data_IF_377977209672
#
_entry.id   IF_377977209672
#
_cell.length_a   1.000
_cell.length_b   1.000
_cell.length_c   1.000
_cell.angle_alpha   90.00
_cell.angle_beta   90.00
_cell.angle_gamma   90.00
#
_symmetry.space_group_name_H-M   'P 1'
#
loop_
_entity.id
_entity.type
_entity.pdbx_description
1 polymer ?
#
# COMPACT_ATOMS: atom_id res chain seq x y z
N UNK A 1 7.45 -8.67 -7.51
CA UNK A 1 5.99 -8.62 -7.75
C UNK A 1 5.39 -7.00 -7.68
N UNK A 2 4.61 -6.57 -8.39
CA UNK A 2 4.17 -5.42 -8.52
C UNK A 2 2.77 -5.21 -7.46
N UNK A 3 2.65 -4.61 -6.27
CA UNK A 3 1.55 -4.14 -5.97
C UNK A 3 0.69 -2.91 -5.66
N UNK A 4 -0.30 -3.02 -5.68
CA UNK A 4 -0.95 -1.97 -5.15
C UNK A 4 -1.86 -1.99 -3.79
N UNK A 5 -1.72 -0.89 -2.99
CA UNK A 5 -2.19 -1.00 -1.72
C UNK A 5 -2.97 -0.09 -1.27
N UNK A 6 -4.34 -0.22 -1.23
CA UNK A 6 -5.44 0.71 -1.58
C UNK A 6 -6.14 0.67 0.53
N UNK A 7 -5.82 1.78 1.07
CA UNK A 7 -5.84 1.86 2.64
C UNK A 7 -6.82 2.57 2.85
N UNK A 8 -8.22 2.51 2.95
CA UNK A 8 -9.84 2.98 3.29
C UNK A 8 -9.59 3.42 4.69
N UNK A 9 -10.20 4.28 5.16
CA UNK A 9 -10.40 4.57 6.57
C UNK A 9 -11.85 5.60 6.55
N UNK A 10 -12.44 5.69 7.76
CA UNK A 10 -13.56 6.33 8.25
C UNK A 10 -13.60 7.37 8.17
N UNK A 11 -14.54 8.84 7.82
CA UNK A 11 -14.33 10.30 7.93
C UNK A 11 -13.58 10.17 9.49
N UNK A 12 -14.46 9.33 10.42
CA UNK A 12 -13.99 9.67 11.75
C UNK A 12 -12.38 8.92 12.14
N UNK A 13 -11.83 8.62 11.33
CA UNK A 13 -10.45 7.51 11.37
C UNK A 13 -9.88 8.73 10.74
N UNK A 14 -10.11 9.84 10.06
CA UNK A 14 -9.40 10.60 9.75
C UNK A 14 -8.13 11.19 10.35
N UNK A 15 -6.94 10.91 10.02
CA UNK A 15 -6.22 12.42 10.47
C UNK A 15 -6.35 13.11 10.85
N UNK A 16 -6.86 14.10 9.64
CA UNK A 16 -7.36 15.31 10.16
C UNK A 16 -8.16 15.67 11.06
N UNK A 17 -9.00 14.65 11.61
CA UNK A 17 -10.50 14.65 12.61
C UNK A 17 -10.02 14.23 13.83
N UNK A 18 -8.57 13.27 13.92
CA UNK A 18 -8.71 12.48 14.56
C UNK A 18 -7.18 12.09 14.95
N UNK A 19 -6.98 12.22 16.81
CA UNK A 19 -5.58 12.32 17.07
C UNK A 19 -4.94 10.81 16.99
N UNK A 20 -5.52 9.66 17.72
CA UNK A 20 -4.84 8.95 17.33
C UNK A 20 -4.44 8.64 15.93
N UNK A 21 -5.23 8.13 15.08
CA UNK A 21 -5.07 8.64 13.68
C UNK A 21 -3.98 9.02 13.28
N UNK A 22 -4.26 10.76 13.49
CA UNK A 22 -2.82 11.41 13.15
C UNK A 22 -1.13 11.04 13.65
N UNK A 23 -1.36 10.60 14.61
CA UNK A 23 0.59 9.78 15.50
C UNK A 23 0.60 8.59 14.45
N UNK A 24 -0.26 8.01 14.00
CA UNK A 24 -0.36 6.48 13.36
C UNK A 24 -0.01 7.07 12.40
N UNK A 25 -0.56 8.12 11.36
CA UNK A 25 0.23 8.84 10.31
C UNK A 25 1.51 9.76 10.06
N UNK A 26 1.67 10.25 10.99
CA UNK A 26 2.68 10.73 11.28
C UNK A 26 3.77 9.36 11.38
N UNK A 27 3.93 8.64 11.93
CA UNK A 27 4.70 7.46 12.37
C UNK A 27 5.29 6.69 11.43
N UNK A 28 4.21 6.84 10.60
CA UNK A 28 4.16 5.46 9.20
C UNK A 28 5.28 5.51 8.35
N UNK A 29 5.86 6.48 8.03
CA UNK A 29 7.02 6.60 6.69
C UNK A 29 8.31 6.19 7.30
N UNK A 30 8.54 6.46 8.82
CA UNK A 30 9.49 5.89 9.50
C UNK A 30 9.51 4.65 9.65
N UNK A 31 8.22 4.20 10.20
CA UNK A 31 8.23 2.23 10.24
C UNK A 31 8.14 1.71 9.04
N UNK A 32 7.60 2.25 8.45
CA UNK A 32 7.68 1.91 6.72
C UNK A 32 8.95 1.51 6.36
N UNK A 33 10.26 2.11 6.46
CA UNK A 33 11.40 2.44 6.05
C UNK A 33 12.43 1.19 7.07
N UNK A 34 11.26 1.32 8.05
CA UNK A 34 12.41 0.33 9.09
C UNK A 34 12.17 -0.98 8.84
N UNK A 35 10.73 -1.06 8.46
CA UNK A 35 10.28 -2.14 8.17
C UNK A 35 10.28 -3.23 7.25
N UNK A 36 10.89 -2.60 5.70
CA UNK A 36 10.66 -3.14 4.44
C UNK A 36 11.91 -4.44 4.37
N UNK A 37 12.81 -4.51 4.82
CA UNK A 37 13.87 -5.49 4.82
C UNK A 37 13.16 -6.88 5.62
N UNK A 38 12.06 -6.43 7.04
CA UNK A 38 12.02 -7.83 7.17
C UNK A 38 10.49 -8.53 6.91
N UNK A 39 9.92 -7.67 6.06
CA UNK A 39 8.84 -8.41 5.14
C UNK A 39 9.15 -8.26 3.44
N UNK A 40 10.19 -8.28 3.53
CA UNK A 40 10.68 -8.58 2.26
C UNK A 40 10.30 -7.94 1.09
N UNK A 41 10.23 -6.65 1.30
CA UNK A 41 9.36 -5.75 0.39
C UNK A 41 10.74 -4.96 -0.50
N UNK A 42 10.91 -5.36 -1.45
CA UNK A 42 12.11 -4.57 -2.43
C UNK A 42 12.06 -3.31 -2.26
N UNK A 43 11.19 -2.36 -2.52
CA UNK A 43 11.19 -1.01 -2.95
C UNK A 43 9.47 0.06 -2.78
N UNK A 44 9.46 0.70 -2.01
CA UNK A 44 8.03 1.66 -2.12
C UNK A 44 8.05 2.67 -3.73
N UNK A 45 7.61 1.91 -4.62
CA UNK A 45 7.66 3.16 -5.85
C UNK A 45 6.77 4.16 -5.48
N UNK A 46 5.61 4.27 -4.82
CA UNK A 46 5.10 5.70 -4.76
C UNK A 46 4.33 5.29 -3.27
N UNK A 47 3.83 6.64 -2.85
CA UNK A 47 2.83 6.45 -1.59
C UNK A 47 1.76 8.08 -1.73
N UNK A 48 0.77 7.46 -2.07
CA UNK A 48 -0.01 8.87 -2.10
C UNK A 48 -1.15 8.35 -1.03
N UNK A 49 -2.11 9.54 -1.23
CA UNK A 49 -3.25 10.40 -0.77
C UNK A 49 -4.06 10.94 -1.23
N UNK A 50 -5.18 9.90 -1.70
CA UNK A 50 -6.75 10.58 -1.40
C UNK A 50 -7.28 11.30 -0.36
N UNK A 51 -7.19 12.51 -0.09
CA UNK A 51 -7.92 13.43 1.31
C UNK A 51 -9.34 13.45 1.10
N UNK A 52 -10.15 13.77 -0.44
CA UNK A 52 -11.61 13.28 -1.11
C UNK A 52 -11.96 12.08 -0.36
N UNK A 53 -11.07 11.01 -0.92
CA UNK A 53 -11.81 9.56 -0.91
C UNK A 53 -11.54 9.22 0.54
N UNK A 54 -10.66 9.46 1.57
CA UNK A 54 -9.99 8.98 3.02
C UNK A 54 -9.14 7.64 2.30
N UNK A 55 -8.37 7.99 1.17
CA UNK A 55 -8.02 6.78 0.82
C UNK A 55 -6.29 6.96 0.94
N UNK A 56 -5.69 5.95 1.06
CA UNK A 56 -4.08 5.85 1.19
C UNK A 56 -3.85 4.55 -0.41
N UNK A 57 -2.85 5.34 -0.93
CA UNK A 57 -2.14 4.49 -2.24
C UNK A 57 -0.90 4.29 -1.79
N UNK A 58 -0.54 3.08 -1.93
CA UNK A 58 1.05 2.45 -2.20
C UNK A 58 1.30 1.45 -3.28
N UNK A 59 2.32 2.12 -3.61
CA UNK A 59 2.79 0.96 -4.90
C UNK A 59 4.39 0.63 -4.78
N UNK A 60 4.26 -0.70 -4.28
CA UNK A 60 5.13 -1.25 -4.10
C UNK A 60 5.83 -2.53 -4.52
N UNK A 61 6.57 -2.74 -4.91
CA UNK A 61 8.01 -4.23 -5.23
C UNK A 61 8.02 -5.51 -4.22
N UNK A 62 7.52 -6.43 -4.02
CA UNK A 62 7.27 -7.12 -2.99
C UNK A 62 7.25 -8.72 -3.11
N UNK A 63 7.53 -9.87 -2.65
CA UNK A 63 7.56 -10.99 -2.80
C UNK A 63 6.35 -11.51 -2.74
N UNK A 64 5.44 -11.04 -1.81
CA UNK A 64 4.07 -11.70 -1.91
C UNK A 64 2.76 -10.97 -0.92
N UNK A 65 1.97 -11.37 -1.18
CA UNK A 65 0.57 -10.38 -0.78
C UNK A 65 0.97 -10.52 0.75
N UNK A 66 0.86 -11.42 1.32
CA UNK A 66 0.75 -12.14 2.68
C UNK A 66 1.99 -11.09 3.29
N UNK A 67 2.96 -11.03 2.81
CA UNK A 67 4.17 -9.78 3.43
C UNK A 67 3.51 -8.70 3.75
N UNK A 68 3.03 -7.93 2.43
CA UNK A 68 2.23 -6.81 2.54
C UNK A 68 1.32 -6.62 3.73
N UNK A 69 0.49 -7.53 3.81
CA UNK A 69 -0.73 -7.95 4.96
C UNK A 69 0.47 -7.18 6.31
N UNK A 70 1.15 -8.29 6.36
CA UNK A 70 1.89 -8.25 8.01
C UNK A 70 2.48 -6.84 8.11
N UNK A 71 3.22 -6.33 7.16
CA UNK A 71 4.14 -4.98 7.11
C UNK A 71 2.80 -4.04 7.57
N UNK A 72 1.28 -4.23 6.89
CA UNK A 72 0.52 -3.29 7.12
C UNK A 72 -0.28 -3.07 8.52
N UNK A 73 -0.15 -4.32 9.44
CA UNK A 73 -0.62 -4.73 10.29
C UNK A 73 0.91 -3.85 11.74
N UNK A 74 1.68 -4.52 10.94
CA UNK A 74 2.81 -3.91 12.44
C UNK A 74 2.97 -2.42 12.24
N UNK A 75 3.09 -1.98 10.82
CA UNK A 75 3.42 -0.33 10.89
C UNK A 75 2.00 0.60 10.99
N UNK A 76 0.66 -0.34 11.37
CA UNK A 76 -0.25 0.36 11.78
C UNK A 76 -1.36 0.78 11.10
N UNK A 77 -1.10 0.94 9.51
CA UNK A 77 -2.14 1.22 8.61
C UNK A 77 -3.39 0.21 8.75
N UNK A 78 -3.31 -0.87 8.79
CA UNK A 78 -4.59 -1.88 9.30
C UNK A 78 -5.55 -1.91 10.27
N UNK A 79 -4.63 -0.85 11.99
CA UNK A 79 -5.30 -0.41 12.84
C UNK A 79 -6.48 0.71 12.60
N UNK A 80 -6.10 1.38 11.47
CA UNK A 80 -7.45 2.60 11.03
C UNK A 80 -8.08 2.46 9.92
N UNK A 81 -7.35 1.58 9.26
CA UNK A 81 -7.92 1.23 7.75
C UNK A 81 -8.33 -0.42 7.09
N UNK A 82 -9.08 0.03 6.28
CA UNK A 82 -9.53 -1.03 5.11
C UNK A 82 -8.26 -1.43 4.46
N UNK A 83 -7.69 -2.51 4.65
CA UNK A 83 -6.50 -2.97 3.11
C UNK A 83 -7.16 -3.88 2.31
N UNK A 84 -6.71 -3.15 1.01
CA UNK A 84 -6.90 -3.65 -0.30
C UNK A 84 -5.58 -4.03 -0.77
N UNK A 85 -5.20 -5.13 -0.84
CA UNK A 85 -4.29 -5.70 -1.69
C UNK A 85 -4.21 -6.08 -3.06
N UNK A 86 -3.62 -5.38 -4.51
CA UNK A 86 -3.97 -5.55 -5.54
C UNK A 86 -2.79 -5.82 -6.50
N UNK A 87 -2.54 -7.10 -6.97
CA UNK A 87 -1.60 -7.60 -7.55
C UNK A 87 -1.45 -6.36 -9.15
N UNK A 88 -0.48 -5.84 -9.45
CA UNK A 88 -0.01 -5.14 -10.59
C UNK A 88 1.15 -5.64 -11.41
N UNK A 89 0.25 -5.78 -12.72
CA UNK A 89 1.19 -5.86 -13.94
C UNK A 89 1.81 -4.72 -14.86
N UNK A 90 2.77 -4.19 -15.17
CA UNK A 90 2.61 -2.81 -15.86
C UNK A 90 1.77 -3.26 -17.28
N UNK A 91 1.54 -2.34 -17.31
CA UNK A 91 0.45 -2.48 -18.85
C UNK A 91 1.00 -2.69 -20.29
N UNK A 92 2.56 -1.68 -20.50
CA UNK A 92 2.83 -2.44 -21.61
C UNK A 92 3.73 -4.33 -21.82
N UNK A 93 3.55 -4.10 -20.41
CA UNK A 93 4.12 -5.93 -20.09
C UNK A 93 2.74 -6.62 -20.54
N UNK A 94 1.94 -6.40 -20.27
CA UNK A 94 0.43 -6.79 -20.45
C UNK A 94 -0.07 -6.65 -21.99
N UNK A 95 0.36 -5.27 -22.69
CA UNK A 95 -0.03 -5.19 -23.90
C UNK A 95 1.40 -6.30 -25.02
N UNK A 96 2.24 -6.07 -24.77
CA UNK A 96 3.17 -6.92 -24.97
C UNK A 96 2.95 -8.47 -25.27
N UNK A 97 2.44 -8.76 -24.01
CA UNK A 97 1.74 -10.44 -23.78
C UNK A 97 0.88 -10.73 -24.64
N UNK A 98 -0.33 -9.40 -25.09
CA UNK A 98 -1.06 -10.20 -25.68
C UNK A 98 -0.50 -9.94 -27.48
N UNK A 99 0.07 -9.00 -27.72
CA UNK A 99 0.67 -8.98 -29.43
C UNK A 99 1.71 -10.65 -29.59
N UNK A 100 1.70 -10.92 -28.73
CA UNK A 100 3.47 -12.16 -28.71
C UNK A 100 2.29 -13.42 -28.73
N UNK A 101 0.92 -13.20 -28.61
CA UNK A 101 -0.02 -14.18 -28.46
C UNK A 101 -0.45 -14.34 -29.96
N UNK A 102 -0.41 -15.57 -30.37
CA UNK A 102 -0.96 -16.20 -32.18
C UNK A 102 -1.86 -16.72 -31.91
N UNK A 103 -3.01 -16.56 -32.69
CA UNK A 103 -4.07 -17.01 -33.04
C UNK A 103 -4.38 -18.38 -33.39
#
# INVERSE_FOLDING_TARGET
MLFGVFATHSPESCPLNNKNSKKIFLEIQDKLKKNLKKFGIIRVIGFYMSVLEHEWIIILDAKSAHEIESLCITVGISSISTIKIVPLNDFKVAINRLKSQKQ
#
